data_IF_706978378687
#
_entry.id   IF_706978378687
#
_cell.length_a   1.000
_cell.length_b   1.000
_cell.length_c   1.000
_cell.angle_alpha   90.00
_cell.angle_beta   90.00
_cell.angle_gamma   90.00
#
_symmetry.space_group_name_H-M   'P 1'
#
loop_
_entity.id
_entity.type
_entity.pdbx_description
1 polymer ?
#
# COMPACT_ATOMS: atom_id res chain seq x y z
N UNK A 1 18.92 -7.15 6.41
CA UNK A 1 18.50 -6.66 5.00
C UNK A 1 17.02 -6.51 5.79
N UNK A 2 16.33 -6.20 6.81
CA UNK A 2 14.86 -6.04 7.05
C UNK A 2 14.09 -5.08 6.73
N UNK A 3 14.51 -3.52 6.79
CA UNK A 3 14.05 -2.20 6.53
C UNK A 3 14.04 -2.24 5.14
N UNK A 4 14.45 -2.47 4.60
CA UNK A 4 14.32 -2.41 3.19
C UNK A 4 13.51 -3.77 2.23
N UNK A 5 12.98 -4.69 2.87
CA UNK A 5 12.31 -5.60 2.47
C UNK A 5 10.63 -5.19 3.18
N UNK A 6 10.43 -4.60 4.35
CA UNK A 6 9.06 -3.90 4.27
C UNK A 6 8.99 -2.89 3.72
N UNK A 7 8.16 -2.44 2.56
CA UNK A 7 7.77 -1.73 1.93
C UNK A 7 7.36 -0.21 3.23
N UNK A 8 6.42 -0.35 3.89
CA UNK A 8 5.99 0.55 4.75
C UNK A 8 7.61 1.58 5.55
N UNK A 9 8.29 0.62 5.73
CA UNK A 9 9.59 0.67 6.39
C UNK A 9 10.75 1.84 5.32
N UNK A 10 10.81 1.05 4.39
CA UNK A 10 11.86 1.50 3.26
C UNK A 10 10.99 2.40 2.62
N UNK A 11 9.66 2.98 2.46
CA UNK A 11 9.59 4.75 2.46
C UNK A 11 9.20 5.45 3.49
N UNK A 12 9.48 5.08 4.33
CA UNK A 12 9.62 6.13 5.85
C UNK A 12 10.98 6.34 6.11
N UNK A 13 11.73 5.62 5.99
CA UNK A 13 13.64 6.09 5.57
C UNK A 13 13.90 6.48 4.26
N UNK A 14 13.20 6.19 3.11
CA UNK A 14 13.43 7.08 2.09
C UNK A 14 12.70 8.75 2.44
N UNK A 15 11.39 8.88 3.08
CA UNK A 15 10.94 10.20 3.46
C UNK A 15 12.44 10.94 3.91
N UNK A 16 12.71 10.38 5.46
CA UNK A 16 13.28 10.70 6.53
C UNK A 16 14.75 11.09 5.48
N UNK A 17 15.60 10.47 4.84
CA UNK A 17 16.78 10.82 4.02
C UNK A 17 16.49 11.92 2.53
N UNK A 18 14.99 12.36 2.77
CA UNK A 18 14.94 13.48 1.95
C UNK A 18 14.43 13.03 0.22
N UNK A 19 14.55 12.00 0.35
CA UNK A 19 14.07 11.36 -0.82
C UNK A 19 12.69 11.35 -1.05
N UNK A 20 12.45 12.10 -2.47
CA UNK A 20 10.93 11.77 -2.92
C UNK A 20 10.26 10.86 -2.75
N UNK A 21 8.91 10.20 -2.06
CA UNK A 21 8.31 9.70 -1.96
C UNK A 21 7.22 9.57 -2.62
N UNK A 22 6.53 8.32 -3.25
CA UNK A 22 4.99 8.54 -3.69
C UNK A 22 4.11 8.75 -2.43
N UNK A 23 3.16 9.07 -3.02
CA UNK A 23 1.84 9.85 -2.00
C UNK A 23 1.33 8.54 -1.61
N UNK A 24 0.53 8.11 -0.70
CA UNK A 24 0.17 7.11 -0.27
C UNK A 24 -0.12 7.02 1.26
N UNK A 25 -0.63 5.88 1.50
CA UNK A 25 -0.85 5.84 3.43
C UNK A 25 0.21 6.16 4.19
N UNK A 26 0.14 6.84 5.41
CA UNK A 26 1.51 6.74 5.80
C UNK A 26 2.14 5.58 6.89
N UNK A 27 1.03 4.58 7.06
CA UNK A 27 2.15 3.64 7.58
C UNK A 27 1.29 2.05 6.83
N UNK A 28 1.33 1.03 7.76
CA UNK A 28 0.11 -0.24 6.88
C UNK A 28 -0.92 0.22 6.97
N UNK A 29 -1.93 -0.25 6.48
CA UNK A 29 -3.14 0.21 6.78
C UNK A 29 -4.39 -1.34 6.71
N UNK A 30 -4.84 -1.22 8.08
CA UNK A 30 -5.34 -2.15 8.45
C UNK A 30 -6.74 -2.18 8.26
N UNK A 31 -7.08 -2.65 7.18
CA UNK A 31 -8.39 -3.25 6.58
C UNK A 31 -8.71 -1.91 5.72
N UNK A 32 -10.79 -1.91 5.28
CA UNK A 32 -10.91 -1.16 4.54
C UNK A 32 -11.37 0.16 5.00
N UNK A 33 -11.54 0.27 6.03
CA UNK A 33 -11.87 1.65 6.57
C UNK A 33 -10.71 2.45 6.91
N UNK A 34 -9.85 1.84 7.10
CA UNK A 34 -8.20 2.25 7.30
C UNK A 34 -7.90 2.68 5.53
N UNK A 35 -8.25 1.90 4.59
CA UNK A 35 -8.19 2.29 3.57
C UNK A 35 -8.97 3.44 2.99
N UNK A 36 -10.46 4.01 3.17
CA UNK A 36 -10.90 4.11 3.23
C UNK A 36 -10.10 5.98 3.16
N UNK A 37 -10.00 6.22 4.74
CA UNK A 37 -9.39 7.53 4.89
C UNK A 37 -7.88 7.80 3.69
N UNK A 38 -7.07 6.99 3.46
CA UNK A 38 -5.87 7.14 2.78
C UNK A 38 -6.47 7.67 1.15
N UNK A 39 -7.31 6.65 0.99
CA UNK A 39 -8.20 7.24 -0.75
C UNK A 39 -8.90 8.09 -0.80
N UNK A 40 -9.04 9.22 0.31
CA UNK A 40 -9.45 10.44 0.46
C UNK A 40 -9.00 11.50 0.37
N UNK A 41 -7.37 11.05 0.72
CA UNK A 41 -6.04 11.83 0.53
C UNK A 41 -5.71 11.59 -0.51
N UNK A 42 -5.83 10.75 -1.40
CA UNK A 42 -4.75 10.14 -2.85
C UNK A 42 -5.59 10.32 -4.03
N UNK A 43 -7.03 9.76 -4.10
CA UNK A 43 -7.64 9.66 -5.15
C UNK A 43 -7.64 8.39 -5.87
N UNK A 44 -8.25 8.09 -7.24
CA UNK A 44 -8.38 7.22 -7.73
C UNK A 44 -7.31 7.88 -9.24
N UNK A 45 -6.59 6.29 -9.96
CA UNK A 45 -6.66 5.16 -9.52
C UNK A 45 -5.50 4.92 -8.37
N UNK A 46 -5.73 3.99 -7.72
CA UNK A 46 -4.43 3.38 -6.82
C UNK A 46 -4.66 2.37 -7.22
N UNK A 47 -2.94 1.98 -6.13
CA UNK A 47 -1.65 1.02 -6.13
C UNK A 47 -1.94 0.28 -4.65
N UNK A 48 -2.38 -1.03 -4.15
CA UNK A 48 -2.65 -1.81 -3.19
C UNK A 48 -0.95 -2.28 -3.27
N UNK A 49 -0.15 -2.33 -2.22
CA UNK A 49 0.16 -3.35 -2.06
C UNK A 49 0.66 -4.00 -1.22
N UNK A 50 0.68 -5.00 -0.25
CA UNK A 50 1.04 -5.75 0.50
C UNK A 50 2.43 -5.32 0.81
N UNK A 51 2.69 -5.22 2.35
CA UNK A 51 3.97 -4.93 2.85
C UNK A 51 4.83 -5.45 2.88
N UNK A 52 4.95 -6.73 3.19
CA UNK A 52 5.77 -7.73 3.14
C UNK A 52 6.23 -8.93 1.58
N UNK A 53 5.10 -8.60 0.53
CA UNK A 53 4.94 -8.81 -0.40
C UNK A 53 6.70 -8.96 -1.16
N UNK A 54 6.96 -10.05 -1.84
CA UNK A 54 8.13 -10.29 -2.92
C UNK A 54 7.65 -10.49 -4.23
N UNK A 55 8.43 -10.47 -5.38
CA UNK A 55 8.38 -11.32 -6.54
C UNK A 55 6.98 -10.98 -7.15
N UNK A 56 6.41 -9.27 -7.11
CA UNK A 56 4.67 -9.13 -7.68
C UNK A 56 3.54 -9.67 -6.97
N UNK A 57 3.82 -10.35 -5.84
CA UNK A 57 3.09 -10.91 -5.26
C UNK A 57 1.67 -9.68 -4.15
N UNK A 58 0.40 -10.27 -4.40
CA UNK A 58 -0.10 -9.16 -3.44
C UNK A 58 0.12 -7.43 -4.10
N UNK A 59 0.23 -7.46 -5.20
CA UNK A 59 -0.18 -5.91 -5.93
C UNK A 59 -1.27 -5.82 -6.65
N UNK A 60 -1.99 -5.13 -6.40
CA UNK A 60 -3.82 -4.60 -6.92
C UNK A 60 -3.60 -3.21 -7.63
N UNK A 61 -3.83 -2.78 -8.90
CA UNK A 61 -4.56 -1.82 -9.29
C UNK A 61 -6.55 -1.30 -8.86
N UNK A 62 -6.33 -0.40 -8.22
CA UNK A 62 -7.98 -0.16 -8.10
C UNK A 62 -8.31 1.13 -8.97
N UNK A 63 -9.36 1.23 -9.89
CA UNK A 63 -9.83 2.35 -10.58
C UNK A 63 -10.88 3.08 -9.48
N UNK A 64 -11.81 2.54 -8.85
CA UNK A 64 -12.88 2.94 -8.04
C UNK A 64 -12.78 2.35 -6.92
N UNK A 65 -13.83 2.75 -5.75
CA UNK A 65 -13.95 2.26 -4.32
C UNK A 65 -14.19 0.89 -4.21
N UNK A 66 -15.63 0.95 -5.54
CA UNK A 66 -15.89 -0.82 -5.67
C UNK A 66 -14.58 -1.49 -5.82
N UNK A 67 -13.40 -1.49 -6.97
CA UNK A 67 -12.37 -2.25 -6.97
C UNK A 67 -11.20 -1.93 -5.78
N UNK A 68 -11.42 -0.95 -5.05
CA UNK A 68 -10.43 -1.16 -4.20
C UNK A 68 -10.62 -2.39 -2.65
N UNK A 69 -12.49 -2.52 -2.97
CA UNK A 69 -13.45 -2.82 -1.44
C UNK A 69 -12.67 -4.54 -2.36
N UNK A 70 -12.75 -4.63 -2.94
CA UNK A 70 -12.76 -5.96 -4.03
C UNK A 70 -11.02 -6.39 -3.95
N UNK A 71 -9.95 -5.44 -4.50
CA UNK A 71 -8.52 -5.73 -4.81
C UNK A 71 -8.15 -6.02 -3.30
N UNK A 72 -8.77 -4.96 -2.13
CA UNK A 72 -7.94 -5.18 -0.86
C UNK A 72 -7.48 -6.55 -0.13
N UNK A 73 -8.69 -7.45 0.10
CA UNK A 73 -8.41 -8.86 0.67
C UNK A 73 -7.87 -9.55 -0.42
N UNK A 74 -8.24 -9.31 -1.64
CA UNK A 74 -7.31 -10.72 -2.55
C UNK A 74 -5.60 -10.23 -2.38
N UNK A 75 -5.15 -8.44 -2.63
CA UNK A 75 -3.54 -8.34 -1.99
C UNK A 75 -3.37 -8.94 -1.06
N UNK A 76 -3.80 -8.77 0.43
CA UNK A 76 -3.65 -8.95 1.55
C UNK A 76 -3.66 -10.57 1.62
N UNK A 77 -4.19 -11.49 1.06
CA UNK A 77 -4.43 -12.86 0.80
C UNK A 77 -2.86 -13.55 0.09
N UNK A 78 -2.52 -12.76 -1.41
CA UNK A 78 -1.26 -13.10 -1.74
C UNK A 78 -0.20 -13.02 -1.13
N UNK A 79 0.08 -12.20 -0.05
CA UNK A 79 1.04 -11.54 0.70
C UNK A 79 1.57 -13.16 2.46
N UNK A 80 0.09 -13.78 2.45
CA UNK A 80 0.89 -14.69 3.28
C UNK A 80 1.34 -15.99 3.07
#
# INVERSE_FOLDING_TARGET
IRMMGDKVSARSAAAAAGVPVVPGSAGRVEGLEAGHEVLTATGFPVMIKAAAGGGGRGIRIANSLAEFEQAFPQAEAEAL
#
